data_IF_667322089670
#
_entry.id   IF_667322089670
#
_cell.length_a   1.000
_cell.length_b   1.000
_cell.length_c   1.000
_cell.angle_alpha   90.00
_cell.angle_beta   90.00
_cell.angle_gamma   90.00
#
_symmetry.space_group_name_H-M   'P 1'
#
loop_
_entity.id
_entity.type
_entity.pdbx_description
1 polymer ?
#
# COMPACT_ATOMS: atom_id res chain seq x y z
N UNK A 1 -31.40 -67.62 -22.26
CA UNK A 1 -30.55 -67.42 -21.56
C UNK A 1 -29.37 -66.40 -22.07
N UNK A 2 -29.42 -65.07 -21.69
CA UNK A 2 -28.78 -64.35 -21.87
C UNK A 2 -27.32 -64.07 -20.84
N UNK A 3 -26.65 -64.39 -21.13
CA UNK A 3 -25.03 -63.79 -19.91
C UNK A 3 -24.57 -62.55 -20.61
N UNK A 4 -25.53 -61.31 -19.74
CA UNK A 4 -24.57 -60.03 -19.37
C UNK A 4 -23.17 -60.09 -18.78
N UNK A 5 -22.12 -59.95 -19.86
CA UNK A 5 -20.37 -59.74 -19.41
C UNK A 5 -20.68 -58.57 -18.83
N UNK A 6 -20.15 -58.68 -17.49
CA UNK A 6 -19.91 -57.24 -17.07
C UNK A 6 -18.60 -57.30 -17.46
N UNK A 7 -18.17 -55.98 -17.92
CA UNK A 7 -16.89 -54.78 -18.11
C UNK A 7 -16.46 -54.95 -17.19
N UNK A 8 -15.24 -55.01 -16.18
CA UNK A 8 -14.79 -54.74 -14.80
C UNK A 8 -14.06 -53.82 -15.18
N UNK A 9 -14.54 -52.43 -14.37
CA UNK A 9 -13.93 -51.34 -14.26
C UNK A 9 -12.42 -51.06 -13.85
N UNK A 10 -12.33 -52.03 -13.11
CA UNK A 10 -10.99 -51.92 -12.98
C UNK A 10 -9.68 -52.02 -14.08
N UNK A 11 -9.73 -52.34 -15.44
CA UNK A 11 -8.68 -51.98 -15.95
C UNK A 11 -8.53 -50.58 -16.76
N UNK A 12 -8.62 -49.63 -15.89
CA UNK A 12 -8.48 -47.95 -16.67
C UNK A 12 -7.73 -47.10 -15.96
N UNK A 13 -7.54 -47.65 -14.64
CA UNK A 13 -6.48 -47.21 -13.49
C UNK A 13 -4.94 -47.69 -14.18
N UNK A 14 -4.46 -47.94 -14.87
CA UNK A 14 -2.89 -49.00 -14.77
C UNK A 14 -2.12 -47.83 -16.12
N UNK A 15 -2.36 -46.43 -16.39
CA UNK A 15 -1.75 -45.85 -17.13
C UNK A 15 -1.32 -45.02 -16.50
N UNK A 16 -1.21 -44.93 -15.33
CA UNK A 16 -0.04 -43.54 -14.15
C UNK A 16 1.40 -43.60 -14.93
N UNK A 17 1.83 -43.38 -15.92
CA UNK A 17 3.17 -42.94 -16.20
C UNK A 17 3.77 -42.09 -15.22
N UNK A 18 4.36 -42.38 -14.23
CA UNK A 18 5.02 -41.35 -12.71
C UNK A 18 5.66 -40.68 -14.07
N UNK A 19 5.54 -39.54 -13.15
CA UNK A 19 6.96 -38.40 -13.63
C UNK A 19 8.42 -39.24 -13.23
N UNK A 20 9.43 -38.82 -14.49
CA UNK A 20 11.19 -38.92 -14.53
C UNK A 20 11.20 -37.94 -13.11
N UNK A 21 12.42 -38.57 -12.71
CA UNK A 21 12.99 -37.91 -11.96
C UNK A 21 13.69 -36.56 -12.62
N UNK A 22 14.06 -36.76 -13.46
CA UNK A 22 14.85 -35.93 -15.09
C UNK A 22 14.02 -34.43 -15.42
N UNK A 23 12.25 -35.37 -15.58
CA UNK A 23 11.18 -34.33 -16.25
C UNK A 23 11.22 -33.52 -15.23
N UNK A 24 11.16 -33.54 -13.51
CA UNK A 24 10.41 -32.70 -12.44
C UNK A 24 11.78 -31.91 -11.95
N UNK A 25 13.12 -32.27 -12.04
CA UNK A 25 14.26 -31.21 -12.85
C UNK A 25 14.31 -30.26 -13.80
N UNK A 26 13.96 -30.55 -14.59
CA UNK A 26 13.76 -29.76 -15.85
C UNK A 26 12.87 -29.00 -15.57
N UNK A 27 11.73 -28.72 -15.38
CA UNK A 27 10.41 -27.82 -14.63
C UNK A 27 11.24 -27.29 -13.41
N UNK A 28 11.50 -27.60 -12.54
CA UNK A 28 11.94 -26.74 -11.45
C UNK A 28 12.84 -26.10 -12.30
N UNK A 29 14.07 -26.16 -12.91
CA UNK A 29 14.87 -25.58 -13.67
C UNK A 29 14.56 -24.07 -14.57
N UNK A 30 13.35 -24.55 -15.43
CA UNK A 30 12.67 -23.68 -16.62
C UNK A 30 12.09 -22.76 -15.10
N UNK A 31 11.27 -22.98 -14.03
CA UNK A 31 10.67 -22.14 -13.59
C UNK A 31 11.44 -21.19 -12.86
N UNK A 32 12.36 -21.43 -12.36
CA UNK A 32 13.56 -21.18 -11.79
C UNK A 32 14.31 -19.61 -12.87
N UNK A 33 14.10 -20.23 -14.16
CA UNK A 33 14.82 -19.43 -14.76
C UNK A 33 13.82 -18.25 -15.23
N UNK A 34 12.45 -18.89 -15.72
CA UNK A 34 11.08 -17.36 -15.80
C UNK A 34 10.74 -16.79 -14.42
N UNK A 35 10.95 -17.39 -13.25
CA UNK A 35 10.73 -16.86 -11.97
C UNK A 35 12.12 -15.04 -12.22
N UNK A 36 12.90 -15.53 -12.22
CA UNK A 36 14.63 -15.13 -12.45
C UNK A 36 14.15 -13.81 -13.37
N UNK A 37 13.61 -13.76 -14.07
CA UNK A 37 13.05 -12.98 -15.32
C UNK A 37 12.12 -12.21 -14.85
N UNK A 38 11.15 -12.30 -14.11
CA UNK A 38 10.01 -11.85 -14.08
C UNK A 38 9.84 -11.12 -12.62
N UNK A 39 10.23 -11.88 -11.63
CA UNK A 39 10.31 -11.09 -9.99
C UNK A 39 10.53 -9.26 -10.32
N UNK A 40 11.89 -8.96 -10.83
CA UNK A 40 12.50 -8.24 -10.92
C UNK A 40 11.40 -6.75 -10.84
N UNK A 41 10.60 -7.57 -11.93
CA UNK A 41 9.38 -5.90 -12.84
C UNK A 41 8.70 -6.19 -11.61
N UNK A 42 8.01 -6.63 -10.64
CA UNK A 42 6.80 -6.87 -10.07
C UNK A 42 7.51 -6.16 -8.84
N UNK A 43 9.00 -6.50 -7.97
CA UNK A 43 9.38 -5.16 -7.27
C UNK A 43 9.37 -3.83 -7.75
N UNK A 44 10.08 -3.48 -8.65
CA UNK A 44 9.50 -2.06 -9.60
C UNK A 44 8.51 -1.59 -9.53
N UNK A 45 7.29 -2.02 -9.86
CA UNK A 45 5.60 -1.84 -10.00
C UNK A 45 5.50 -1.43 -8.43
N UNK A 46 5.59 -2.34 -7.33
CA UNK A 46 5.00 -2.32 -6.13
C UNK A 46 5.69 -0.98 -5.80
N UNK A 47 6.65 -1.22 -5.87
CA UNK A 47 7.69 0.37 -5.16
C UNK A 47 6.97 1.72 -5.98
N UNK A 48 7.07 1.84 -7.10
CA UNK A 48 6.39 2.77 -7.98
C UNK A 48 4.31 3.16 -7.62
N UNK A 49 4.03 2.21 -7.24
CA UNK A 49 2.47 1.87 -6.65
C UNK A 49 2.24 2.68 -4.57
N UNK A 50 3.30 2.31 -4.38
CA UNK A 50 3.87 2.48 -3.23
C UNK A 50 3.54 4.07 -3.04
N UNK A 51 4.94 4.99 -3.88
CA UNK A 51 5.35 6.34 -3.90
C UNK A 51 4.09 7.06 -4.67
N UNK A 52 3.33 6.78 -5.92
CA UNK A 52 1.74 7.41 -6.00
C UNK A 52 1.18 6.83 -4.95
N UNK A 53 0.62 6.00 -4.22
CA UNK A 53 -0.41 6.12 -3.00
C UNK A 53 -0.22 7.08 -2.14
N UNK A 54 0.96 7.05 -1.46
CA UNK A 54 1.30 8.09 -0.65
C UNK A 54 1.29 9.51 -0.80
N UNK A 55 1.92 9.98 -2.18
CA UNK A 55 1.62 11.14 -2.76
C UNK A 55 0.15 11.91 -2.94
N UNK A 56 -0.98 10.68 -3.60
CA UNK A 56 -2.40 10.68 -3.39
C UNK A 56 -2.80 11.03 -1.62
N UNK A 57 -2.29 10.27 -1.02
CA UNK A 57 -2.94 10.40 0.41
C UNK A 57 -2.16 11.64 0.84
N UNK A 58 -1.48 12.21 0.81
CA UNK A 58 -0.42 13.82 0.93
C UNK A 58 -1.33 14.73 0.70
N UNK A 59 -1.82 14.51 -1.07
CA UNK A 59 -3.05 15.63 -1.29
C UNK A 59 -4.38 15.72 -0.85
N UNK A 60 -4.85 14.48 -0.53
CA UNK A 60 -6.32 13.91 0.30
C UNK A 60 -6.24 15.08 1.15
N UNK A 61 -4.99 14.64 2.21
CA UNK A 61 -4.92 15.34 3.27
C UNK A 61 -5.16 16.88 3.41
N UNK A 62 -3.74 17.53 2.70
CA UNK A 62 -4.03 18.61 2.07
C UNK A 62 -5.16 19.30 1.82
N UNK A 63 -5.72 19.15 0.67
CA UNK A 63 -7.49 19.57 0.37
C UNK A 63 -8.26 18.85 1.73
N UNK A 64 -8.44 18.37 2.80
CA UNK A 64 -8.92 18.52 3.86
C UNK A 64 -8.47 19.51 4.98
N UNK A 65 -7.34 19.86 5.23
CA UNK A 65 -6.44 21.06 5.71
C UNK A 65 -7.05 22.02 4.92
N UNK A 66 -7.03 22.70 3.91
CA UNK A 66 -7.70 23.32 3.34
C UNK A 66 -9.53 23.55 3.93
N UNK A 67 -9.63 22.41 3.88
CA UNK A 67 -11.09 22.72 3.93
C UNK A 67 -11.24 22.83 5.72
N UNK A 68 -10.71 22.36 6.82
CA UNK A 68 -10.49 22.83 7.89
C UNK A 68 -9.99 24.25 8.15
N UNK A 69 -9.13 25.18 7.37
CA UNK A 69 -8.91 26.37 7.70
C UNK A 69 -10.00 27.25 7.00
N UNK A 70 -10.81 26.62 6.10
CA UNK A 70 -11.91 27.79 5.95
C UNK A 70 -13.00 27.67 6.88
N UNK A 71 -13.05 27.15 7.70
CA UNK A 71 -14.09 27.03 8.81
C UNK A 71 -13.76 27.20 9.64
N UNK A 72 -12.14 27.10 10.06
CA UNK A 72 -11.70 27.39 11.32
C UNK A 72 -10.52 28.72 11.29
N UNK A 73 -10.36 29.11 10.16
CA UNK A 73 -9.44 30.79 10.08
C UNK A 73 -7.87 30.55 9.76
N UNK A 74 -7.57 28.73 10.53
CA UNK A 74 -5.82 28.55 10.28
C UNK A 74 -5.98 27.14 10.24
N UNK A 75 -4.76 26.73 9.75
CA UNK A 75 -4.35 25.18 10.09
C UNK A 75 -4.35 24.58 11.08
N UNK A 76 -4.42 23.35 11.81
CA UNK A 76 -4.18 22.73 12.72
C UNK A 76 -2.69 22.83 13.22
N UNK A 77 -2.27 23.32 15.13
CA UNK A 77 -1.04 23.36 15.19
C UNK A 77 -0.33 22.07 14.87
N UNK A 78 0.89 21.57 14.67
CA UNK A 78 1.46 20.88 15.54
C UNK A 78 1.04 19.84 16.50
N UNK A 79 0.81 20.53 17.69
CA UNK A 79 0.23 19.15 18.24
C UNK A 79 -1.25 18.96 18.03
N UNK A 80 -2.16 19.50 17.41
CA UNK A 80 -3.74 19.45 17.13
C UNK A 80 -3.38 18.08 15.92
N UNK A 81 -2.11 18.29 15.53
CA UNK A 81 -1.65 17.23 14.23
C UNK A 81 -3.32 17.16 13.17
N UNK A 82 -3.23 16.03 12.43
CA UNK A 82 -3.75 15.76 11.40
C UNK A 82 -5.09 15.18 12.24
N UNK A 83 -5.02 14.89 13.16
CA UNK A 83 -5.89 14.34 13.97
C UNK A 83 -7.12 15.48 14.31
N UNK A 84 -6.88 16.78 14.05
CA UNK A 84 -7.85 18.16 14.09
C UNK A 84 -9.11 17.89 13.46
N UNK A 85 -8.66 16.98 11.68
CA UNK A 85 -9.45 16.77 10.98
C UNK A 85 -10.74 15.45 11.07
N UNK A 86 -10.39 15.02 12.33
CA UNK A 86 -11.64 13.74 12.39
C UNK A 86 -12.24 14.36 13.81
N UNK A 87 -11.26 14.92 14.92
CA UNK A 87 -11.95 15.50 16.16
C UNK A 87 -11.90 16.71 16.30
N UNK A 88 -12.73 17.74 16.37
CA UNK A 88 -13.10 18.96 17.31
C UNK A 88 -11.81 19.26 18.40
N UNK A 89 -10.56 20.07 17.77
CA UNK A 89 -9.55 20.08 18.69
C UNK A 89 -10.57 21.42 20.06
N UNK A 90 -10.16 21.33 20.97
CA UNK A 90 -10.83 22.59 22.32
C UNK A 90 -10.11 22.91 22.06
N UNK A 91 -9.17 24.23 21.06
CA UNK A 91 -8.89 25.24 21.05
C UNK A 91 -9.40 26.05 19.84
N UNK A 92 -10.24 25.44 19.01
CA UNK A 92 -11.86 25.81 18.07
C UNK A 92 -12.81 26.40 18.43
N UNK A 93 -13.39 27.09 18.33
CA UNK A 93 -14.93 26.96 18.34
C UNK A 93 -15.46 26.81 16.94
N UNK A 94 -15.27 27.02 15.80
CA UNK A 94 -16.29 27.00 14.81
C UNK A 94 -14.70 25.84 13.78
N UNK A 95 -15.74 24.53 13.81
CA UNK A 95 -15.40 23.23 13.11
C UNK A 95 -16.72 22.43 12.55
N UNK A 96 -16.87 22.26 11.39
CA UNK A 96 -17.64 21.59 10.80
C UNK A 96 -17.54 20.46 10.05
N UNK A 97 -16.30 19.84 10.77
CA UNK A 97 -15.56 18.48 10.34
C UNK A 97 -16.68 17.74 11.06
N UNK A 98 -16.66 15.86 11.00
CA UNK A 98 -15.21 15.51 10.23
C UNK A 98 -15.00 15.86 8.94
N UNK A 99 -13.25 16.32 8.76
CA UNK A 99 -13.36 16.67 6.77
C UNK A 99 -12.45 15.81 6.53
N UNK A 100 -12.67 14.47 6.88
CA UNK A 100 -12.15 13.50 6.50
C UNK A 100 -12.99 12.20 6.77
N UNK A 101 -13.86 10.92 5.52
CA UNK A 101 -14.79 10.17 6.13
C UNK A 101 -14.25 9.29 6.90
N UNK A 102 -12.93 8.87 6.63
CA UNK A 102 -12.31 7.74 7.84
C UNK A 102 -11.22 8.29 8.63
N UNK A 103 -10.45 7.30 9.36
CA UNK A 103 -9.51 7.59 10.28
C UNK A 103 -8.19 8.27 9.33
N UNK A 104 -7.46 8.73 9.95
CA UNK A 104 -5.86 9.35 9.54
C UNK A 104 -5.21 8.11 8.47
N UNK A 105 -5.02 7.67 7.13
CA UNK A 105 -4.52 6.30 6.90
C UNK A 105 -3.01 6.17 7.34
N UNK A 106 -2.85 5.28 7.29
CA UNK A 106 -1.12 5.14 7.31
C UNK A 106 -0.69 5.17 5.88
N UNK A 107 0.57 5.54 5.96
CA UNK A 107 1.50 5.36 4.55
C UNK A 107 1.70 3.95 3.79
N UNK A 108 1.64 3.87 2.75
CA UNK A 108 1.91 2.70 2.13
C UNK A 108 2.72 1.61 2.82
N UNK A 109 3.95 1.92 3.66
CA UNK A 109 4.76 1.39 4.19
C UNK A 109 4.51 0.97 5.59
N UNK A 110 3.09 1.39 6.87
CA UNK A 110 2.30 1.31 7.45
C UNK A 110 2.97 2.14 8.68
N UNK A 111 3.29 3.19 8.29
CA UNK A 111 3.97 4.53 9.28
C UNK A 111 2.94 5.61 9.37
N UNK A 112 3.07 6.12 10.40
CA UNK A 112 2.12 7.67 10.55
C UNK A 112 2.80 8.45 9.63
N UNK A 113 2.07 9.57 8.74
CA UNK A 113 2.39 10.91 7.95
C UNK A 113 2.64 11.87 9.63
N UNK A 114 3.88 12.67 9.16
CA UNK A 114 4.39 13.57 10.10
C UNK A 114 4.07 14.50 9.25
N UNK A 115 3.35 15.40 10.52
CA UNK A 115 2.72 16.89 10.07
C UNK A 115 3.27 17.92 11.08
N UNK A 116 3.70 19.27 10.56
CA UNK A 116 4.03 20.09 11.07
C UNK A 116 3.31 21.93 9.95
N UNK A 117 3.24 22.35 11.24
CA UNK A 117 2.13 23.51 10.95
C UNK A 117 2.66 24.75 12.28
N UNK A 118 3.34 25.87 11.71
CA UNK A 118 3.76 26.06 10.57
C UNK A 118 4.99 25.41 9.87
N UNK A 119 4.95 24.95 8.52
CA UNK A 119 5.61 24.08 7.93
C UNK A 119 6.89 25.00 7.81
N UNK A 120 8.14 24.31 7.15
CA UNK A 120 9.30 24.87 6.95
C UNK A 120 9.14 25.10 5.41
N UNK A 121 8.63 24.34 4.60
CA UNK A 121 8.18 24.94 3.27
C UNK A 121 7.28 26.04 2.85
N UNK A 122 6.14 25.74 3.60
CA UNK A 122 4.70 26.41 3.33
C UNK A 122 3.55 26.60 4.19
N UNK A 123 3.02 27.10 4.72
CA UNK A 123 2.01 26.97 6.22
C UNK A 123 1.71 25.54 6.78
N UNK A 124 2.12 24.11 6.11
CA UNK A 124 2.26 23.03 6.43
C UNK A 124 2.97 22.16 5.65
N UNK A 125 3.74 21.58 6.28
CA UNK A 125 4.52 20.26 6.09
C UNK A 125 3.87 18.97 6.41
N UNK A 126 4.01 18.06 5.05
CA UNK A 126 3.52 16.61 5.75
C UNK A 126 4.17 15.98 4.94
N UNK A 127 4.84 14.71 5.69
CA UNK A 127 5.70 13.88 5.11
C UNK A 127 5.71 12.14 5.52
N UNK A 128 5.68 11.83 4.17
CA UNK A 128 6.36 10.01 4.63
C UNK A 128 7.80 9.95 4.37
N UNK A 129 8.37 9.31 5.55
CA UNK A 129 9.81 8.66 5.56
C UNK A 129 10.10 7.88 4.63
N UNK A 130 9.05 7.41 4.07
CA UNK A 130 9.32 5.56 3.15
C UNK A 130 9.27 4.38 4.14
N UNK A 131 10.13 3.83 2.98
CA UNK A 131 10.04 2.29 4.20
C UNK A 131 10.69 2.20 5.14
N UNK A 132 12.16 3.29 5.02
CA UNK A 132 12.87 2.98 6.37
C UNK A 132 12.24 3.85 7.92
N UNK A 133 11.88 4.87 7.36
CA UNK A 133 11.08 5.78 8.36
C UNK A 133 12.14 6.98 8.69
N UNK A 134 13.24 7.44 8.13
CA UNK A 134 14.36 7.95 8.32
C UNK A 134 14.21 9.10 7.41
N UNK A 135 14.72 10.66 7.74
CA UNK A 135 14.99 11.36 6.71
C UNK A 135 15.73 10.77 5.63
N UNK A 136 15.68 11.58 3.97
CA UNK A 136 15.99 10.90 3.07
C UNK A 136 16.06 10.00 2.88
N UNK A 137 16.85 9.02 1.67
CA UNK A 137 16.97 7.67 1.39
C UNK A 137 16.80 7.54 -0.28
N UNK A 138 16.60 6.83 -1.04
CA UNK A 138 16.62 6.36 -2.61
C UNK A 138 15.38 5.65 -2.45
N UNK A 139 14.59 5.65 -3.72
CA UNK A 139 14.01 4.26 -4.08
C UNK A 139 12.46 4.41 -3.05
N UNK A 140 12.50 2.89 -2.20
CA UNK A 140 11.10 2.62 -1.32
C UNK A 140 11.43 3.78 -0.24
N UNK A 141 12.98 4.26 0.56
CA UNK A 141 12.99 4.97 1.28
C UNK A 141 13.18 6.27 1.34
N UNK A 142 12.95 6.69 -0.07
CA UNK A 142 12.81 8.21 -0.23
C UNK A 142 11.81 8.69 0.34
N UNK A 143 11.79 10.00 0.64
CA UNK A 143 10.64 11.05 1.72
C UNK A 143 9.84 11.59 0.33
N UNK A 144 8.77 11.07 0.68
CA UNK A 144 7.39 11.64 0.01
C UNK A 144 6.69 13.57 1.04
N UNK A 145 6.89 13.94 0.25
CA UNK A 145 6.68 15.25 1.00
C UNK A 145 5.13 15.97 0.06
N UNK A 146 4.62 17.23 0.64
CA UNK A 146 3.67 17.99 0.38
C UNK A 146 3.88 19.23 -0.72
N UNK A 147 5.73 19.27 -1.00
CA UNK A 147 5.75 20.52 -1.25
C UNK A 147 6.66 20.03 -2.28
#
# INVERSE_FOLDING_TARGET
MSRKKKKSFAAQLADSKGFTLVELIVVVIIIGLLSALVLPQFIRQEEKAKLGAAKAQIELLGTALDTFRLDVGRYPSTEEGLQALRQKPGTVDRWDGPYLKKDIPLDPWEKPYIYKSPGDHGPYDIVSYGADGAPGGEKDNRDITSW
#
